data_IF_911287038069
#
_entry.id   IF_911287038069
#
_cell.length_a   1.000
_cell.length_b   1.000
_cell.length_c   1.000
_cell.angle_alpha   90.00
_cell.angle_beta   90.00
_cell.angle_gamma   90.00
#
_symmetry.space_group_name_H-M   'P 1'
#
loop_
_entity.id
_entity.type
_entity.pdbx_description
1 polymer ?
#
# COMPACT_ATOMS: atom_id res chain seq x y z
N UNK A 1 -11.25 0.03 -16.60
CA UNK A 1 -10.70 -1.05 -16.55
C UNK A 1 -8.77 -0.80 -16.57
N UNK A 2 -8.61 0.28 -16.90
CA UNK A 2 -6.63 1.30 -16.43
C UNK A 2 -7.26 0.91 -15.08
N UNK A 3 -8.07 1.84 -14.24
CA UNK A 3 -7.81 2.22 -13.29
C UNK A 3 -7.86 1.44 -12.39
N UNK A 4 -8.72 -0.22 -12.72
CA UNK A 4 -8.69 -1.77 -12.03
C UNK A 4 -7.19 -2.34 -11.87
N UNK A 5 -6.54 -1.97 -13.34
CA UNK A 5 -5.43 -2.72 -13.49
C UNK A 5 -4.46 -2.06 -12.46
N UNK A 6 -4.40 -0.82 -12.61
CA UNK A 6 -2.97 0.40 -11.45
C UNK A 6 -3.28 -0.20 -10.16
N UNK A 7 -4.53 -0.37 -10.02
CA UNK A 7 -4.81 -0.82 -8.56
C UNK A 7 -4.19 -1.99 -8.29
N UNK A 8 -4.65 -2.97 -8.81
CA UNK A 8 -3.98 -3.91 -8.48
C UNK A 8 -2.36 -4.11 -8.96
N UNK A 9 -2.01 -3.34 -9.58
CA UNK A 9 -0.51 -3.44 -9.58
C UNK A 9 0.24 -2.64 -8.48
N UNK A 10 -0.50 -1.63 -8.11
CA UNK A 10 -0.15 -0.75 -6.63
C UNK A 10 -0.45 -2.15 -5.57
N UNK A 11 -1.05 -2.77 -5.39
CA UNK A 11 -1.58 -3.69 -4.63
C UNK A 11 -0.60 -4.63 -4.04
N UNK A 12 -0.23 -5.52 -5.79
CA UNK A 12 1.07 -6.31 -5.88
C UNK A 12 2.21 -5.96 -5.56
N UNK A 13 2.15 -4.68 -6.02
CA UNK A 13 3.82 -3.82 -5.51
C UNK A 13 3.96 -3.44 -3.93
N UNK A 14 3.00 -3.29 -3.13
CA UNK A 14 2.37 -3.32 -1.81
C UNK A 14 3.02 -4.57 -1.41
N UNK A 15 2.38 -5.57 -1.97
CA UNK A 15 2.65 -6.66 -1.54
C UNK A 15 4.31 -7.13 -1.54
N UNK A 16 4.72 -7.02 -2.53
CA UNK A 16 6.15 -7.61 -2.85
C UNK A 16 6.96 -6.72 -1.80
N UNK A 17 6.84 -5.13 -1.74
CA UNK A 17 7.52 -4.64 -0.50
C UNK A 17 7.28 -5.16 0.75
N UNK A 18 6.39 -5.63 1.77
CA UNK A 18 5.72 -6.34 2.60
C UNK A 18 6.65 -7.55 2.89
N UNK A 19 6.88 -8.24 1.71
CA UNK A 19 7.26 -9.63 1.59
C UNK A 19 8.82 -9.57 1.23
N UNK A 20 9.23 -8.63 0.64
CA UNK A 20 11.01 -8.04 0.22
C UNK A 20 11.72 -7.71 1.63
N UNK A 21 10.64 -6.60 2.39
CA UNK A 21 10.69 -6.14 4.09
C UNK A 21 11.27 -7.23 5.37
N UNK A 22 10.23 -8.31 4.64
CA UNK A 22 10.05 -9.40 6.07
C UNK A 22 11.39 -10.10 4.97
N UNK A 23 11.66 -10.51 4.21
CA UNK A 23 13.20 -11.29 4.07
C UNK A 23 14.12 -10.59 4.45
N UNK A 24 14.15 -9.10 4.70
CA UNK A 24 15.35 -8.24 4.79
C UNK A 24 15.62 -8.16 6.52
N UNK A 25 14.54 -8.96 7.05
CA UNK A 25 14.47 -9.37 8.78
C UNK A 25 15.18 -10.96 9.42
N UNK A 26 15.31 -11.64 8.02
CA UNK A 26 15.95 -13.01 8.27
C UNK A 26 17.14 -12.81 8.65
N UNK A 27 17.92 -13.51 9.16
CA UNK A 27 18.99 -13.88 9.04
C UNK A 27 19.80 -14.24 7.85
N UNK A 28 19.41 -14.83 7.03
CA UNK A 28 20.22 -15.01 5.45
C UNK A 28 20.21 -14.34 4.66
N UNK A 29 19.00 -12.92 4.86
CA UNK A 29 19.18 -12.06 3.59
C UNK A 29 19.09 -10.79 4.23
N UNK A 30 19.85 -10.95 5.44
CA UNK A 30 20.00 -9.26 6.43
C UNK A 30 20.62 -9.57 7.56
N UNK A 31 20.80 -8.46 8.37
CA UNK A 31 20.91 -8.50 9.98
C UNK A 31 20.32 -9.05 10.84
N UNK A 32 19.54 -10.40 10.66
CA UNK A 32 18.32 -10.96 11.40
C UNK A 32 17.74 -9.55 12.00
N UNK A 33 16.60 -10.73 12.68
CA UNK A 33 15.65 -9.99 13.59
C UNK A 33 15.66 -9.42 14.91
N UNK A 34 16.79 -9.60 15.46
CA UNK A 34 17.23 -9.00 17.01
C UNK A 34 18.09 -7.75 16.42
N UNK A 35 18.66 -7.32 15.33
CA UNK A 35 19.03 -5.90 14.94
C UNK A 35 17.86 -5.13 14.33
N UNK A 36 17.04 -5.64 13.57
CA UNK A 36 15.82 -4.38 13.73
C UNK A 36 14.59 -4.60 14.83
N UNK A 37 14.82 -4.94 15.33
CA UNK A 37 14.07 -5.20 16.82
C UNK A 37 14.23 -3.74 17.11
N UNK A 38 15.55 -3.87 17.84
CA UNK A 38 16.13 -2.63 18.11
C UNK A 38 16.06 -1.17 17.62
N UNK A 39 15.84 -1.23 16.46
CA UNK A 39 15.51 0.29 15.40
C UNK A 39 14.16 0.98 15.20
N UNK A 40 14.12 1.94 16.07
CA UNK A 40 12.82 2.36 16.42
C UNK A 40 12.43 2.83 14.86
N UNK A 41 12.98 2.81 13.86
CA UNK A 41 12.70 3.65 12.45
C UNK A 41 11.94 2.09 11.93
N UNK A 42 12.40 1.12 12.24
CA UNK A 42 11.86 -0.25 11.63
C UNK A 42 10.70 -0.49 11.95
N UNK A 43 10.08 -0.38 13.48
CA UNK A 43 8.48 0.03 13.69
C UNK A 43 7.78 0.70 13.06
N UNK A 44 8.36 2.06 12.86
CA UNK A 44 7.96 2.88 11.95
C UNK A 44 7.52 2.56 10.37
N UNK A 45 8.76 1.97 9.73
CA UNK A 45 8.56 1.32 8.47
C UNK A 45 7.35 0.04 8.38
N UNK A 46 7.61 -0.51 9.47
CA UNK A 46 5.99 -1.34 9.63
C UNK A 46 4.61 -0.63 9.75
N UNK A 47 4.51 -0.05 10.34
CA UNK A 47 3.63 0.67 10.90
C UNK A 47 3.35 1.61 9.55
N UNK A 48 3.78 2.03 8.86
CA UNK A 48 3.42 2.64 7.29
C UNK A 48 2.79 1.74 6.35
N UNK A 49 3.61 0.69 6.30
CA UNK A 49 3.17 -0.89 5.02
C UNK A 49 1.42 -1.22 5.84
N UNK A 50 1.55 -1.32 7.31
CA UNK A 50 0.87 -1.72 7.90
C UNK A 50 -0.75 -0.86 7.81
N UNK A 51 -0.60 0.38 7.70
CA UNK A 51 -1.53 1.47 7.43
C UNK A 51 -2.03 1.48 6.06
N UNK A 52 -0.69 1.38 5.05
CA UNK A 52 -1.18 1.14 3.56
C UNK A 52 -1.72 0.09 2.96
N UNK A 53 -1.25 -1.17 3.69
CA UNK A 53 -2.37 -2.11 3.32
C UNK A 53 -3.92 -2.27 3.96
N UNK A 54 -3.81 -1.44 4.63
CA UNK A 54 -5.56 -1.23 5.57
C UNK A 54 -6.36 -0.19 4.67
N UNK A 55 -5.62 0.79 4.52
CA UNK A 55 -6.33 2.04 3.64
C UNK A 55 -6.53 1.43 2.00
N UNK A 56 -5.66 0.52 1.68
CA UNK A 56 -6.02 0.00 0.29
C UNK A 56 -7.47 -0.64 -0.04
N UNK A 57 -7.82 -1.71 1.31
CA UNK A 57 -8.79 -1.74 1.22
C UNK A 57 -10.27 -1.48 0.66
N UNK A 58 -10.28 -0.25 1.01
CA UNK A 58 -11.26 0.59 0.71
C UNK A 58 -11.25 0.89 -0.87
N UNK A 59 -10.61 1.63 -1.18
CA UNK A 59 -10.05 1.91 -2.85
C UNK A 59 -10.73 0.96 -3.81
N UNK A 60 -10.06 0.09 -3.19
CA UNK A 60 -9.62 -1.18 -4.06
C UNK A 60 -10.86 -2.10 -4.38
N UNK A 61 -11.58 -2.08 -3.02
CA UNK A 61 -13.04 -2.54 -2.66
C UNK A 61 -14.23 -2.11 -3.91
N UNK A 62 -13.93 -0.38 -3.49
CA UNK A 62 -14.80 0.56 -4.67
C UNK A 62 -14.36 0.27 -6.30
N UNK A 63 -13.28 0.02 -6.32
CA UNK A 63 -13.11 -0.03 -8.22
C UNK A 63 -13.28 -1.37 -8.81
N UNK A 64 -13.09 -2.62 -7.86
CA UNK A 64 -13.61 -3.67 -8.36
C UNK A 64 -15.03 -3.45 -8.80
N UNK A 65 -15.59 -3.26 -7.48
CA UNK A 65 -17.43 -3.15 -7.48
C UNK A 65 -17.77 -2.49 -8.73
N UNK A 66 -17.09 -1.34 -9.10
CA UNK A 66 -17.08 -0.43 -10.07
C UNK A 66 -16.92 -1.02 -11.73
N UNK A 67 -15.75 -2.14 -11.63
CA UNK A 67 -15.26 -2.85 -12.65
C UNK A 67 -16.58 -3.70 -13.01
N UNK A 68 -17.22 -4.09 -11.96
CA UNK A 68 -18.38 -5.18 -12.25
C UNK A 68 -19.37 -4.60 -12.87
N UNK A 69 -19.83 -3.49 -11.92
CA UNK A 69 -21.37 -2.57 -12.32
C UNK A 69 -21.16 -2.09 -13.59
N UNK A 70 -19.80 -1.92 -14.64
CA UNK A 70 -19.24 -1.36 -15.89
C UNK A 70 -19.32 -2.64 -17.03
N UNK A 71 -18.87 -3.67 -16.37
CA UNK A 71 -19.39 -4.71 -17.27
C UNK A 71 -20.94 -5.39 -17.14
N UNK A 72 -21.57 -5.13 -16.18
CA UNK A 72 -23.09 -5.43 -16.09
C UNK A 72 -23.70 -4.33 -16.74
N UNK A 73 -23.14 -2.95 -17.46
CA UNK A 73 -24.08 -2.18 -17.88
C UNK A 73 -24.98 -1.26 -16.91
N UNK A 74 -25.09 -1.63 -15.34
CA UNK A 74 -25.52 -1.06 -14.70
C UNK A 74 -24.49 0.49 -13.58
N UNK A 75 -23.38 0.75 -14.67
CA UNK A 75 -22.84 2.35 -13.91
C UNK A 75 -23.58 2.94 -13.35
N UNK A 76 -23.50 3.49 -12.46
CA UNK A 76 -24.06 4.73 -11.64
C UNK A 76 -22.64 5.46 -11.68
N UNK A 77 -22.67 6.76 -12.28
CA UNK A 77 -21.84 8.47 -11.72
C UNK A 77 -21.50 8.12 -10.34
N UNK A 78 -20.26 8.79 -10.21
CA UNK A 78 -19.41 8.46 -9.00
C UNK A 78 -20.26 10.16 -8.00
N UNK A 79 -21.20 9.69 -6.87
CA UNK A 79 -21.30 11.19 -6.01
C UNK A 79 -19.67 12.19 -5.82
N UNK A 80 -19.58 13.42 -5.91
CA UNK A 80 -18.70 14.51 -5.63
C UNK A 80 -18.00 13.44 -4.23
N UNK A 81 -18.70 13.49 -3.46
CA UNK A 81 -18.30 13.26 -1.65
C UNK A 81 -17.42 11.92 -2.16
N UNK A 82 -17.89 10.85 -2.74
CA UNK A 82 -17.49 9.29 -2.92
C UNK A 82 -15.81 9.81 -3.70
N UNK A 83 -15.94 10.50 -4.93
CA UNK A 83 -14.52 11.05 -5.68
C UNK A 83 -13.85 11.97 -4.50
N UNK A 84 -13.90 12.85 -3.95
CA UNK A 84 -13.01 13.64 -3.03
C UNK A 84 -12.32 12.54 -1.96
N UNK A 85 -13.18 11.46 -1.30
CA UNK A 85 -12.95 10.90 -0.59
C UNK A 85 -11.85 9.60 -0.67
N UNK A 86 -12.16 9.43 -2.52
CA UNK A 86 -11.19 8.39 -2.96
C UNK A 86 -9.58 8.79 -3.55
N UNK A 87 -10.15 9.98 -4.35
CA UNK A 87 -8.68 10.25 -3.95
C UNK A 87 -8.04 11.07 -3.37
N UNK A 88 -8.66 11.73 -2.32
CA UNK A 88 -7.46 11.74 -1.25
C UNK A 88 -6.74 10.56 -0.37
N UNK A 89 -7.64 9.10 -0.17
CA UNK A 89 -7.06 7.84 0.00
C UNK A 89 -5.83 7.49 -0.93
N UNK A 90 -6.37 7.63 -2.20
CA UNK A 90 -5.48 7.30 -3.08
C UNK A 90 -3.82 8.12 -2.82
N UNK A 91 -4.53 9.35 -2.54
CA UNK A 91 -3.08 10.42 -2.42
C UNK A 91 -2.44 9.99 -1.08
N UNK A 92 -2.83 9.50 0.26
CA UNK A 92 -2.71 9.16 1.27
C UNK A 92 -1.63 7.61 0.85
N UNK A 93 -1.72 6.59 0.20
CA UNK A 93 -1.31 5.85 -0.46
C UNK A 93 -0.17 6.08 -1.15
N UNK A 94 -0.09 6.94 -2.03
CA UNK A 94 0.68 6.99 -2.48
C UNK A 94 2.01 7.43 -1.66
N UNK A 95 1.75 8.60 -0.72
CA UNK A 95 1.93 9.30 0.21
C UNK A 95 3.14 8.24 0.99
N UNK A 96 2.30 7.50 1.59
CA UNK A 96 2.77 6.02 2.01
C UNK A 96 4.21 5.00 1.67
N UNK A 97 3.88 4.23 0.07
CA UNK A 97 4.52 4.14 -0.45
C UNK A 97 5.45 4.83 -1.28
N UNK A 98 5.85 6.60 -1.07
CA UNK A 98 6.67 6.90 -1.20
C UNK A 98 7.80 7.56 -0.05
N UNK A 99 7.01 6.83 0.82
CA UNK A 99 7.67 7.24 2.46
C UNK A 99 8.59 6.12 3.00
N UNK A 100 7.81 4.73 2.75
CA UNK A 100 8.93 3.75 3.25
C UNK A 100 9.72 3.34 2.36
N UNK A 101 10.55 3.78 1.44
CA UNK A 101 12.01 3.57 0.95
C UNK A 101 12.52 4.99 1.80
N UNK A 102 12.49 6.12 2.64
CA UNK A 102 12.69 6.30 3.26
C UNK A 102 13.39 6.07 4.35
N UNK A 103 12.59 5.83 5.32
CA UNK A 103 12.39 4.68 6.45
C UNK A 103 13.69 3.82 6.46
N UNK A 104 13.70 3.24 5.11
CA UNK A 104 14.47 2.27 5.01
C UNK A 104 16.58 2.98 4.81
N UNK A 105 16.48 4.04 4.26
CA UNK A 105 17.72 4.65 4.14
C UNK A 105 18.26 5.08 5.59
N UNK A 106 17.42 5.36 6.04
CA UNK A 106 17.66 6.22 7.85
C UNK A 106 18.62 5.18 8.41
N UNK A 107 17.89 3.74 8.50
CA UNK A 107 18.39 2.88 9.08
C UNK A 107 19.35 1.96 7.89
N UNK A 108 20.14 2.33 7.19
CA UNK A 108 21.30 2.29 6.52
C UNK A 108 22.39 2.60 7.62
N UNK A 109 22.30 3.40 8.09
CA UNK A 109 23.39 4.14 9.41
C UNK A 109 24.03 3.21 10.21
#
# INVERSE_FOLDING_TARGET
DRLAIADTTLGISGALLAYTGYLRTTAEWGKGFDYYAHEPVFWVKLLFVAIFGAVSFFPTTKIIQRSVAKRSGNMVPMSEELAARMTSLINAELLMVASIPLTASLMAR
#
